data_IF_200025152968
#
_entry.id   IF_200025152968
#
_cell.length_a   1.000
_cell.length_b   1.000
_cell.length_c   1.000
_cell.angle_alpha   90.00
_cell.angle_beta   90.00
_cell.angle_gamma   90.00
#
_symmetry.space_group_name_H-M   'P 1'
#
loop_
_entity.id
_entity.type
_entity.pdbx_description
1 polymer ?
#
# COMPACT_ATOMS: atom_id res chain seq x y z
N UNK A 1 64.85 -6.25 -26.90
CA UNK A 1 65.90 -4.72 -25.90
C UNK A 1 64.14 -4.16 -25.41
N UNK A 2 63.88 -4.72 -23.86
CA UNK A 2 64.36 -4.03 -22.67
C UNK A 2 63.66 -1.97 -22.71
N UNK A 3 62.81 -1.77 -22.02
CA UNK A 3 62.34 -0.97 -21.06
C UNK A 3 61.11 -0.09 -20.97
N UNK A 4 60.19 -0.21 -20.24
CA UNK A 4 60.50 -0.18 -18.83
C UNK A 4 59.29 0.88 -18.04
N UNK A 5 58.26 0.21 -17.68
CA UNK A 5 57.38 1.14 -16.53
C UNK A 5 57.89 2.24 -16.47
N UNK A 6 56.46 3.24 -15.65
CA UNK A 6 56.50 3.81 -14.62
C UNK A 6 54.59 4.25 -14.22
N UNK A 7 55.02 3.38 -13.28
CA UNK A 7 52.78 3.33 -13.11
C UNK A 7 53.49 4.66 -11.46
N UNK A 8 52.49 5.65 -11.48
CA UNK A 8 52.42 6.66 -10.86
C UNK A 8 51.86 6.08 -9.80
N UNK A 9 52.38 5.58 -8.87
CA UNK A 9 51.49 5.26 -7.38
C UNK A 9 50.77 6.86 -6.86
N UNK A 10 49.99 7.38 -6.93
CA UNK A 10 49.29 8.33 -5.75
C UNK A 10 48.57 7.57 -4.78
N UNK A 11 49.23 8.25 -3.71
CA UNK A 11 49.08 7.35 -1.86
C UNK A 11 47.98 8.57 -1.92
N UNK A 12 46.83 8.15 -1.63
CA UNK A 12 45.82 8.67 -1.18
C UNK A 12 45.50 8.55 0.36
N UNK A 13 46.39 9.07 0.88
CA UNK A 13 46.14 9.33 2.69
C UNK A 13 45.03 9.47 2.96
N UNK A 14 44.67 8.36 3.95
CA UNK A 14 43.66 8.25 4.77
C UNK A 14 43.52 9.15 5.92
N UNK A 15 42.54 10.14 5.61
CA UNK A 15 41.94 11.68 5.98
C UNK A 15 40.77 11.10 7.24
N UNK A 16 41.48 10.59 8.51
CA UNK A 16 40.58 10.33 9.55
C UNK A 16 39.75 11.63 9.71
N UNK A 17 38.72 12.00 9.31
CA UNK A 17 37.75 13.27 10.18
C UNK A 17 37.28 12.66 10.94
N UNK A 18 38.17 12.72 12.45
CA UNK A 18 37.14 12.77 13.71
C UNK A 18 36.46 13.34 14.04
N UNK A 19 34.84 12.73 13.73
CA UNK A 19 33.32 13.79 14.26
C UNK A 19 33.53 13.39 15.70
N UNK A 20 34.18 14.95 16.01
CA UNK A 20 33.57 15.36 17.48
C UNK A 20 32.23 14.90 17.66
N UNK A 21 31.64 14.41 18.98
CA UNK A 21 30.10 14.49 18.73
C UNK A 21 29.73 15.39 19.83
N UNK A 22 28.90 16.19 19.07
CA UNK A 22 28.41 17.01 20.27
C UNK A 22 27.39 16.31 21.08
N UNK A 23 27.88 16.35 22.00
CA UNK A 23 27.28 15.78 23.48
C UNK A 23 25.82 17.10 23.63
N UNK A 24 24.77 17.40 23.15
CA UNK A 24 24.38 17.72 23.51
C UNK A 24 23.43 17.46 24.52
N UNK A 25 23.95 17.47 26.16
CA UNK A 25 22.69 17.01 26.95
C UNK A 25 21.35 17.63 26.30
N UNK A 26 20.41 16.02 26.49
CA UNK A 26 19.00 16.47 26.72
C UNK A 26 18.72 15.46 27.40
N UNK A 27 18.27 15.71 28.67
CA UNK A 27 18.06 14.57 29.85
C UNK A 27 16.98 13.82 29.17
N UNK A 28 16.87 12.63 28.87
CA UNK A 28 15.97 11.24 28.48
C UNK A 28 14.91 11.37 29.74
N UNK A 29 14.19 12.26 29.68
CA UNK A 29 12.56 11.73 30.35
C UNK A 29 12.17 10.36 29.91
N UNK A 30 13.16 9.74 29.89
CA UNK A 30 12.49 7.47 29.27
C UNK A 30 12.35 7.29 31.04
N UNK A 31 11.35 6.55 31.37
CA UNK A 31 11.13 5.49 32.58
C UNK A 31 9.93 6.11 33.14
N UNK A 32 9.26 6.83 33.25
CA UNK A 32 8.22 7.54 34.21
C UNK A 32 6.82 6.25 34.09
N UNK A 33 6.49 5.53 33.02
CA UNK A 33 5.85 4.72 32.45
C UNK A 33 5.73 3.45 32.09
N UNK A 34 5.46 2.32 33.29
CA UNK A 34 5.21 0.90 32.80
C UNK A 34 3.35 1.23 32.32
N UNK A 35 3.57 -0.46 31.53
CA UNK A 35 2.47 -0.49 30.68
C UNK A 35 0.79 -0.81 31.39
N UNK A 36 0.69 0.04 32.98
CA UNK A 36 -0.16 -0.66 33.56
C UNK A 36 -0.69 0.55 34.15
N UNK A 37 -0.75 1.70 34.37
CA UNK A 37 -1.48 2.63 34.67
C UNK A 37 -1.04 2.84 36.67
N UNK A 38 -0.01 2.81 36.83
CA UNK A 38 0.62 2.78 38.12
C UNK A 38 1.52 4.03 38.03
N UNK A 39 1.74 5.20 38.50
CA UNK A 39 2.82 5.49 38.85
C UNK A 39 3.55 5.49 40.13
N UNK A 40 4.76 4.63 40.57
CA UNK A 40 5.80 4.43 41.27
C UNK A 40 5.93 5.35 41.98
N UNK A 41 5.85 5.73 43.57
CA UNK A 41 6.43 6.63 44.61
C UNK A 41 7.48 7.25 44.91
N UNK A 42 8.37 7.40 43.32
CA UNK A 42 9.71 7.50 42.93
C UNK A 42 10.39 8.08 42.20
N UNK A 43 8.64 9.27 41.58
CA UNK A 43 8.76 9.85 40.49
C UNK A 43 7.58 11.10 41.30
N UNK A 44 8.22 12.28 41.71
CA UNK A 44 7.84 13.38 41.67
C UNK A 44 7.61 14.07 40.08
N UNK A 45 6.34 13.52 39.82
CA UNK A 45 5.55 14.27 38.31
C UNK A 45 4.66 15.27 38.84
N UNK A 46 5.23 16.29 38.61
CA UNK A 46 4.60 17.32 38.32
C UNK A 46 2.87 17.45 37.84
N UNK A 47 1.94 17.63 38.22
CA UNK A 47 0.55 17.41 38.03
C UNK A 47 0.01 17.77 37.07
N UNK A 48 1.07 17.92 36.00
CA UNK A 48 0.47 18.53 34.31
C UNK A 48 1.39 17.92 33.39
N UNK A 49 1.89 16.07 33.76
CA UNK A 49 1.99 15.77 32.27
C UNK A 49 0.86 14.93 32.14
N UNK A 50 -0.05 15.63 30.79
CA UNK A 50 -1.23 14.82 30.35
C UNK A 50 -0.29 13.54 29.75
N UNK A 51 -0.96 12.52 30.41
CA UNK A 51 -0.51 11.05 29.75
C UNK A 51 -1.66 10.84 29.19
N UNK A 52 -2.03 11.43 27.94
CA UNK A 52 -2.85 11.01 26.90
C UNK A 52 -2.01 9.85 26.27
N UNK A 53 -3.17 8.42 26.56
CA UNK A 53 -2.93 7.29 25.62
C UNK A 53 -3.14 8.14 24.34
N UNK A 54 -2.45 8.15 23.12
CA UNK A 54 -2.46 8.61 21.91
C UNK A 54 -2.93 6.91 21.36
N UNK A 55 -4.57 7.10 21.66
CA UNK A 55 -4.25 6.04 21.00
C UNK A 55 -4.95 5.96 19.43
N UNK A 56 -3.92 5.79 18.60
CA UNK A 56 -3.79 6.07 17.13
C UNK A 56 -5.09 5.85 16.17
N UNK A 57 -5.46 7.43 16.30
CA UNK A 57 -6.71 7.75 15.04
C UNK A 57 -6.85 6.60 13.95
N UNK A 58 -7.70 5.45 14.10
CA UNK A 58 -7.93 5.16 12.25
C UNK A 58 -8.85 5.31 11.84
N UNK A 59 -9.16 5.55 10.06
CA UNK A 59 -10.23 5.43 9.29
C UNK A 59 -10.85 5.08 9.55
N UNK A 60 -12.24 5.30 9.65
CA UNK A 60 -13.35 4.61 10.03
C UNK A 60 -14.84 4.61 9.29
N UNK A 61 -14.77 5.84 8.58
CA UNK A 61 -15.55 6.31 7.56
C UNK A 61 -16.46 4.90 7.09
N UNK A 62 -17.76 4.64 7.14
CA UNK A 62 -18.17 3.46 6.18
C UNK A 62 -19.10 4.44 4.98
N UNK A 63 -18.96 3.63 3.79
CA UNK A 63 -20.00 3.87 2.89
C UNK A 63 -20.53 2.27 2.62
N UNK A 64 -21.90 2.80 1.85
CA UNK A 64 -22.65 1.57 1.39
C UNK A 64 -22.52 1.38 0.04
N UNK A 65 -22.85 0.38 -0.35
CA UNK A 65 -23.10 0.50 -1.96
C UNK A 65 -23.99 1.45 -2.72
N UNK A 66 -25.26 1.61 -1.81
CA UNK A 66 -26.47 2.56 -2.25
C UNK A 66 -25.67 3.86 -2.49
N UNK A 67 -24.70 4.43 -1.78
CA UNK A 67 -24.46 5.88 -1.82
C UNK A 67 -23.70 5.73 -2.72
N UNK A 68 -22.88 4.97 -3.71
CA UNK A 68 -22.28 5.15 -4.83
C UNK A 68 -23.02 4.80 -6.29
N UNK A 69 -24.30 4.69 -6.14
CA UNK A 69 -25.21 4.20 -7.53
C UNK A 69 -26.58 5.36 -7.37
N UNK A 70 -26.64 5.71 -8.43
CA UNK A 70 -27.67 6.93 -9.21
C UNK A 70 -28.25 6.24 -10.28
N UNK A 71 -29.68 5.49 -9.91
CA UNK A 71 -30.39 5.28 -11.02
C UNK A 71 -29.97 3.94 -11.50
N UNK A 72 -29.11 2.69 -10.46
CA UNK A 72 -28.58 1.55 -10.71
C UNK A 72 -26.89 2.19 -11.78
N UNK A 73 -26.94 3.36 -11.62
CA UNK A 73 -25.41 3.61 -12.11
C UNK A 73 -24.36 3.91 -11.34
N UNK A 74 -22.90 3.29 -11.57
CA UNK A 74 -21.90 3.80 -10.72
C UNK A 74 -21.84 5.58 -10.77
N UNK A 75 -21.69 6.08 -9.46
CA UNK A 75 -20.98 7.49 -9.41
C UNK A 75 -20.02 7.51 -9.42
N UNK A 76 -19.24 8.03 -9.90
CA UNK A 76 -17.60 8.19 -9.96
C UNK A 76 -17.42 9.29 -9.56
N UNK A 77 -18.37 10.39 -9.15
CA UNK A 77 -18.21 11.99 -8.42
C UNK A 77 -17.78 11.27 -6.97
N UNK A 78 -19.31 10.38 -6.37
CA UNK A 78 -19.10 10.07 -4.74
C UNK A 78 -18.20 9.44 -4.38
N UNK A 79 -17.97 8.15 -5.76
CA UNK A 79 -16.32 7.47 -4.96
C UNK A 79 -15.44 8.41 -5.02
N UNK A 80 -14.94 9.25 -5.95
CA UNK A 80 -13.71 10.08 -5.36
C UNK A 80 -13.82 10.78 -4.56
N UNK A 81 -14.99 11.73 -3.99
CA UNK A 81 -15.08 11.94 -3.00
C UNK A 81 -14.91 11.14 -1.80
N UNK A 82 -15.21 10.22 -1.77
CA UNK A 82 -15.33 8.84 -0.61
C UNK A 82 -13.39 8.97 -0.57
N UNK A 83 -12.40 8.87 -1.78
CA UNK A 83 -11.05 8.64 -1.47
C UNK A 83 -10.50 10.12 -1.60
N UNK A 84 -10.94 10.81 -1.52
CA UNK A 84 -10.20 12.68 -0.76
C UNK A 84 -10.81 12.54 0.11
N UNK A 85 -11.91 12.11 0.98
CA UNK A 85 -12.47 12.20 2.78
C UNK A 85 -10.96 11.08 3.19
N UNK A 86 -10.53 10.05 2.64
CA UNK A 86 -9.73 9.30 3.36
C UNK A 86 -8.57 9.81 2.96
N UNK A 87 -7.87 10.11 1.90
CA UNK A 87 -6.87 10.91 2.08
C UNK A 87 -6.90 11.94 2.70
N UNK A 88 -8.12 12.77 3.25
CA UNK A 88 -7.38 14.13 4.16
C UNK A 88 -7.58 13.41 5.72
N UNK A 89 -8.16 12.38 5.80
CA UNK A 89 -7.72 11.92 7.07
C UNK A 89 -6.45 11.77 6.94
N UNK A 90 -5.58 11.07 6.06
CA UNK A 90 -4.09 10.77 5.90
C UNK A 90 -2.94 11.50 5.58
N UNK A 91 -3.41 12.76 6.17
CA UNK A 91 -2.87 13.68 5.48
C UNK A 91 -1.95 13.31 4.16
N UNK A 92 -2.43 12.93 3.06
CA UNK A 92 -2.42 12.38 1.28
C UNK A 92 -2.94 14.41 0.54
N UNK A 93 -1.72 14.37 -0.13
CA UNK A 93 -2.15 15.78 -0.66
C UNK A 93 -2.94 15.30 -2.17
N UNK A 94 -4.34 15.37 -2.53
CA UNK A 94 -4.87 16.11 -3.74
C UNK A 94 -4.64 16.81 -4.47
N UNK A 95 -2.99 16.25 -5.41
CA UNK A 95 -2.57 16.74 -6.73
C UNK A 95 -3.41 16.97 -7.38
N UNK A 96 -2.70 18.19 -8.12
CA UNK A 96 -3.21 18.74 -9.23
C UNK A 96 -3.11 17.33 -10.86
N UNK A 97 -2.05 16.49 -10.29
CA UNK A 97 -1.88 15.73 -11.35
C UNK A 97 -3.14 14.54 -11.05
N UNK A 98 -3.17 13.99 -9.49
CA UNK A 98 -4.40 13.18 -9.28
C UNK A 98 -5.82 13.37 -9.39
N UNK A 99 -5.33 15.09 -9.94
CA UNK A 99 -6.94 15.67 -10.25
C UNK A 99 -7.52 15.39 -11.70
N UNK A 100 -6.33 15.15 -12.59
CA UNK A 100 -6.44 14.83 -14.20
C UNK A 100 -6.37 13.57 -14.12
N UNK A 101 -5.70 12.65 -13.82
CA UNK A 101 -4.90 11.12 -14.02
C UNK A 101 -5.71 10.46 -12.97
N UNK A 102 -6.33 10.44 -11.66
CA UNK A 102 -6.81 9.88 -10.94
C UNK A 102 -8.05 9.43 -11.48
N UNK A 103 -8.21 8.14 -11.12
CA UNK A 103 -9.56 7.33 -11.60
C UNK A 103 -10.28 6.45 -10.22
N UNK A 104 -11.80 6.23 -10.35
CA UNK A 104 -12.16 5.16 -9.74
C UNK A 104 -12.89 4.29 -10.73
N UNK A 105 -12.54 2.96 -10.42
CA UNK A 105 -13.70 1.72 -10.73
C UNK A 105 -14.33 1.04 -9.69
N UNK A 106 -15.38 0.12 -10.06
CA UNK A 106 -16.10 -1.00 -9.87
C UNK A 106 -16.37 -1.89 -10.67
N UNK A 107 -15.23 -2.06 -11.78
CA UNK A 107 -14.76 -3.29 -12.42
C UNK A 107 -16.05 -3.53 -13.31
N UNK A 108 -17.21 -2.66 -13.44
CA UNK A 108 -18.68 -3.49 -13.87
C UNK A 108 -18.90 -4.21 -13.50
N UNK A 109 -18.77 -4.39 -11.73
CA UNK A 109 -19.63 -5.36 -11.04
C UNK A 109 -20.44 -4.92 -10.52
N UNK A 110 -20.98 -3.51 -10.24
CA UNK A 110 -22.40 -3.20 -9.63
C UNK A 110 -21.98 -2.98 -8.08
N UNK A 111 -20.55 -3.28 -7.38
CA UNK A 111 -20.08 -3.47 -5.85
C UNK A 111 -19.24 -2.45 -5.74
N UNK A 112 -19.25 -1.08 -5.75
CA UNK A 112 -18.09 -0.49 -5.13
C UNK A 112 -17.93 -0.74 -3.81
N UNK A 113 -18.90 -0.65 -2.95
CA UNK A 113 -18.50 -1.10 -1.28
C UNK A 113 -17.42 -2.21 -1.09
N UNK A 114 -17.69 -2.64 -1.65
CA UNK A 114 -16.84 -3.69 -1.41
C UNK A 114 -15.90 -4.30 -2.38
N UNK A 115 -15.90 -4.16 -3.67
CA UNK A 115 -15.12 -4.98 -4.75
C UNK A 115 -15.20 -3.70 -5.95
N UNK A 116 -13.78 -3.04 -5.75
CA UNK A 116 -13.67 -1.72 -6.87
C UNK A 116 -12.44 -1.12 -5.84
N UNK A 117 -11.62 -0.09 -6.70
CA UNK A 117 -10.90 0.94 -5.82
C UNK A 117 -10.56 2.45 -6.55
N UNK A 118 -9.87 3.11 -6.11
CA UNK A 118 -9.27 3.93 -6.27
C UNK A 118 -7.58 3.85 -7.15
N UNK A 119 -7.50 4.63 -8.14
CA UNK A 119 -6.25 4.43 -8.49
C UNK A 119 -5.53 5.81 -9.45
N UNK A 120 -4.30 5.42 -9.37
CA UNK A 120 -3.45 6.33 -10.07
C UNK A 120 -1.79 5.79 -11.05
N UNK A 121 -2.38 5.71 -12.42
CA UNK A 121 -0.74 5.25 -12.63
C UNK A 121 -0.28 6.35 -12.55
N UNK A 122 0.82 6.35 -11.78
CA UNK A 122 1.92 7.37 -11.86
C UNK A 122 3.04 7.30 -13.43
N UNK A 123 3.02 6.41 -13.77
CA UNK A 123 3.74 5.90 -14.91
C UNK A 123 3.17 4.42 -15.33
N UNK A 124 3.58 4.39 -16.68
CA UNK A 124 3.34 3.21 -17.42
C UNK A 124 4.23 3.30 -18.77
N UNK A 125 5.87 2.62 -18.32
CA UNK A 125 5.79 3.10 -19.34
C UNK A 125 6.68 1.91 -20.29
N UNK A 126 6.10 1.94 -21.88
CA UNK A 126 6.11 0.98 -22.53
C UNK A 126 7.70 1.04 -22.84
N UNK A 127 8.31 1.64 -23.28
CA UNK A 127 9.26 1.67 -23.74
C UNK A 127 10.63 1.14 -23.02
N UNK A 128 10.98 1.61 -21.86
CA UNK A 128 11.48 1.18 -20.51
C UNK A 128 11.54 0.47 -19.31
N UNK A 129 9.79 -0.05 -19.93
CA UNK A 129 9.60 -1.51 -19.28
C UNK A 129 8.99 -1.42 -17.81
N UNK A 130 8.89 0.19 -17.22
CA UNK A 130 8.12 -0.17 -15.67
C UNK A 130 6.90 0.90 -15.50
N UNK A 131 6.92 1.00 -14.51
CA UNK A 131 5.38 0.92 -13.83
C UNK A 131 5.36 1.77 -12.82
N UNK A 132 4.75 2.18 -12.49
CA UNK A 132 4.32 2.93 -10.83
C UNK A 132 2.65 3.35 -10.37
N UNK A 133 2.28 2.63 -9.49
CA UNK A 133 0.61 3.09 -9.85
C UNK A 133 0.42 3.13 -7.93
N UNK A 134 -0.55 3.86 -7.65
CA UNK A 134 -0.87 3.90 -6.42
C UNK A 134 -2.67 3.04 -6.19
N UNK A 135 -2.46 2.24 -5.13
CA UNK A 135 -3.70 2.01 -5.35
C UNK A 135 -4.43 2.28 -3.70
N UNK A 136 -5.71 2.56 -4.08
CA UNK A 136 -6.47 3.26 -2.65
C UNK A 136 -7.73 2.61 -3.13
N UNK A 137 -7.96 1.90 -1.65
CA UNK A 137 -9.41 0.72 -1.16
C UNK A 137 -9.62 1.65 0.10
N UNK A 138 -10.85 1.78 0.10
CA UNK A 138 -11.84 2.11 1.34
C UNK A 138 -11.49 0.77 2.20
N UNK A 139 -12.62 0.91 3.26
CA UNK A 139 -12.76 0.02 4.69
C UNK A 139 -12.91 -1.32 4.54
N UNK A 140 -12.13 -2.08 4.05
CA UNK A 140 -12.72 -3.09 3.43
C UNK A 140 -13.20 -3.46 2.01
N UNK A 141 -12.94 -2.38 0.93
CA UNK A 141 -12.61 -3.00 0.25
C UNK A 141 -12.00 -3.78 -0.62
N UNK A 142 -11.97 -4.71 -2.06
CA UNK A 142 -10.82 -5.08 -1.99
C UNK A 142 -11.13 -5.08 -4.01
N UNK A 143 -10.15 -5.21 -4.42
CA UNK A 143 -9.73 -5.77 -5.93
C UNK A 143 -10.29 -7.28 -6.12
N UNK A 144 -11.04 -6.69 -7.75
CA UNK A 144 -11.11 -8.31 -7.64
C UNK A 144 -9.92 -9.50 -7.96
N UNK A 145 -10.13 -10.50 -7.87
CA UNK A 145 -8.67 -11.48 -8.08
C UNK A 145 -8.62 -11.65 -9.49
N UNK A 146 -7.17 -10.92 -9.72
CA UNK A 146 -6.68 -11.26 -11.71
C UNK A 146 -5.31 -11.85 -11.20
N UNK A 147 -5.21 -12.08 -12.83
CA UNK A 147 -3.34 -12.37 -12.82
C UNK A 147 -3.19 -11.71 -14.02
N UNK A 148 -1.63 -11.23 -14.37
CA UNK A 148 -0.87 -10.68 -15.52
C UNK A 148 -0.09 -11.95 -16.26
N UNK A 149 -0.62 -11.96 -17.23
CA UNK A 149 -0.28 -13.19 -18.29
C UNK A 149 0.81 -12.70 -19.36
N UNK A 150 1.64 -12.99 -19.74
CA UNK A 150 2.40 -12.83 -21.27
C UNK A 150 1.94 -12.40 -22.32
N UNK A 151 1.79 -11.43 -23.02
CA UNK A 151 2.08 -10.92 -24.11
C UNK A 151 3.03 -11.08 -25.37
N UNK A 152 2.42 -10.01 -25.77
CA UNK A 152 4.23 -9.09 -26.64
C UNK A 152 5.13 -8.46 -25.52
N UNK A 153 4.28 -8.38 -24.59
CA UNK A 153 5.46 -8.10 -23.11
C UNK A 153 5.36 -9.39 -22.16
N UNK A 154 6.41 -9.43 -21.33
CA UNK A 154 6.79 -9.81 -20.23
C UNK A 154 5.32 -9.85 -19.82
N UNK A 155 5.01 -10.95 -18.69
CA UNK A 155 4.08 -10.76 -17.80
C UNK A 155 4.07 -9.92 -16.64
N UNK A 156 3.67 -9.32 -15.91
CA UNK A 156 3.81 -8.00 -15.07
C UNK A 156 4.06 -9.19 -14.02
N UNK A 157 5.25 -8.23 -13.37
CA UNK A 157 5.73 -8.55 -12.01
C UNK A 157 5.93 -7.60 -11.41
N UNK A 158 5.19 -7.63 -10.36
CA UNK A 158 4.57 -6.58 -9.18
C UNK A 158 5.18 -6.54 -7.88
N UNK A 159 5.49 -5.30 -7.12
CA UNK A 159 5.27 -5.20 -5.65
C UNK A 159 4.73 -4.34 -5.16
N UNK A 160 4.44 -4.44 -3.82
CA UNK A 160 3.39 -3.22 -3.21
C UNK A 160 3.81 -3.43 -1.81
N UNK A 161 3.67 -2.01 -1.69
CA UNK A 161 4.13 -1.49 -0.20
C UNK A 161 2.43 -0.59 0.35
N UNK A 162 2.72 -1.06 1.95
CA UNK A 162 1.44 -0.32 2.10
C UNK A 162 2.14 1.06 3.06
N UNK A 163 1.43 1.83 2.60
CA UNK A 163 1.48 3.72 2.91
C UNK A 163 0.84 3.89 3.92
N UNK A 164 -0.32 3.53 4.06
CA UNK A 164 -1.38 3.73 5.39
C UNK A 164 -2.86 2.73 5.02
N UNK A 165 -2.73 2.40 6.27
CA UNK A 165 -3.65 1.71 6.84
C UNK A 165 -3.30 0.37 6.95
N UNK A 166 -3.85 -0.81 6.52
CA UNK A 166 -3.35 -2.26 5.98
C UNK A 166 -4.02 -3.41 5.11
N UNK A 167 -3.18 -4.05 4.57
CA UNK A 167 -4.41 -4.94 3.23
C UNK A 167 -3.72 -6.51 3.79
N UNK A 168 -5.12 -7.15 3.18
CA UNK A 168 -4.84 -8.46 3.26
C UNK A 168 -4.16 -8.87 1.90
N UNK A 169 -2.56 -9.19 1.60
CA UNK A 169 -2.14 -9.67 0.75
C UNK A 169 -2.65 -11.31 -0.07
N UNK A 170 -3.45 -11.68 -0.85
CA UNK A 170 -4.13 -12.86 -1.06
C UNK A 170 -3.49 -13.26 -2.21
N UNK A 171 -2.67 -14.80 -2.45
CA UNK A 171 -1.91 -15.43 -3.38
C UNK A 171 -2.36 -16.52 -3.14
N UNK A 172 -2.54 -16.76 -4.72
CA UNK A 172 -3.12 -18.19 -5.10
C UNK A 172 -1.81 -19.51 -4.92
N UNK A 173 -0.62 -18.76 -4.41
CA UNK A 173 0.54 -19.48 -3.96
C UNK A 173 0.63 -19.71 -2.38
N UNK A 174 0.94 -21.09 -2.01
CA UNK A 174 0.85 -21.06 -0.65
C UNK A 174 -0.69 -22.06 0.56
N UNK A 175 -0.12 -22.00 1.72
CA UNK A 175 -1.09 -23.29 2.03
C UNK A 175 -2.00 -21.82 2.07
N UNK A 176 -3.57 -22.37 2.75
CA UNK A 176 -4.57 -21.83 2.54
C UNK A 176 -4.49 -21.37 4.11
N UNK A 177 -4.46 -19.60 4.26
CA UNK A 177 -4.16 -18.96 5.27
C UNK A 177 -5.88 -19.26 6.29
N UNK A 178 -6.10 -19.83 7.52
CA UNK A 178 -6.84 -19.99 8.39
C UNK A 178 -7.82 -18.70 8.66
N UNK A 179 -9.07 -18.66 8.76
CA UNK A 179 -9.82 -17.22 8.93
C UNK A 179 -10.13 -16.10 8.12
N UNK A 180 -9.77 -17.18 6.89
CA UNK A 180 -10.10 -15.30 6.03
C UNK A 180 -11.28 -14.59 5.97
N UNK A 181 -11.05 -13.61 5.87
CA UNK A 181 -12.30 -12.34 6.07
C UNK A 181 -13.41 -12.85 4.82
N UNK A 182 -14.52 -12.55 5.45
CA UNK A 182 -16.15 -12.68 4.46
C UNK A 182 -15.37 -12.09 2.71
N UNK A 183 -15.71 -12.65 1.57
CA UNK A 183 -15.51 -11.99 0.47
C UNK A 183 -16.84 -12.42 0.16
N UNK A 184 -17.59 -11.17 -0.82
CA UNK A 184 -18.42 -10.90 -1.61
C UNK A 184 -18.61 -11.61 -2.83
N UNK A 185 -20.40 -12.60 -3.07
CA UNK A 185 -20.12 -12.64 -4.04
C UNK A 185 -20.19 -12.26 -5.35
N UNK A 186 -20.41 -10.97 -5.50
CA UNK A 186 -19.62 -9.90 -6.15
C UNK A 186 -18.13 -10.02 -6.84
N UNK A 187 -17.50 -10.64 -5.55
CA UNK A 187 -16.09 -10.68 -6.11
C UNK A 187 -15.53 -11.80 -7.29
N UNK A 188 -16.56 -12.39 -7.42
CA UNK A 188 -16.30 -13.75 -8.11
C UNK A 188 -15.62 -15.16 -7.77
N UNK A 189 -15.18 -16.13 -8.30
CA UNK A 189 -14.39 -17.52 -8.19
C UNK A 189 -13.18 -16.54 -7.73
N UNK A 190 -12.92 -17.55 -6.46
CA UNK A 190 -10.94 -17.32 -5.82
C UNK A 190 -10.43 -18.43 -6.20
N UNK A 191 -9.02 -18.42 -6.28
CA UNK A 191 -8.03 -19.13 -6.21
C UNK A 191 -7.22 -19.10 -4.87
N UNK A 192 -6.89 -17.78 -4.94
CA UNK A 192 -5.88 -17.08 -3.83
C UNK A 192 -6.25 -17.19 -2.27
N UNK A 193 -5.70 -18.52 -1.92
CA UNK A 193 -6.78 -18.85 -0.42
C UNK A 193 -5.19 -18.58 1.04
N UNK A 194 -3.91 -18.53 -0.32
CA UNK A 194 -2.82 -18.06 1.10
C UNK A 194 -3.05 -16.31 1.15
N UNK A 195 -3.21 -16.15 2.37
CA UNK A 195 -2.80 -14.67 2.83
C UNK A 195 -2.15 -14.44 3.87
N UNK A 196 -0.88 -12.44 3.52
CA UNK A 196 -0.50 -12.50 4.64
C UNK A 196 -1.32 -11.00 4.88
N UNK A 197 -1.17 -10.55 6.27
CA UNK A 197 -1.41 -9.44 6.74
C UNK A 197 -0.60 -8.38 6.58
N UNK A 198 -0.50 -7.50 5.41
CA UNK A 198 0.65 -6.67 4.53
C UNK A 198 0.51 -5.49 5.52
N UNK A 199 1.47 -4.77 6.29
CA UNK A 199 1.22 -3.75 7.50
C UNK A 199 2.32 -2.30 6.82
N UNK A 200 2.21 -0.89 7.27
CA UNK A 200 2.39 -0.11 6.74
C UNK A 200 4.20 -0.09 6.76
N UNK A 201 4.83 -0.05 5.64
CA UNK A 201 5.58 -0.13 5.38
C UNK A 201 6.59 -1.84 5.04
N UNK A 202 5.76 -2.52 5.02
CA UNK A 202 6.12 -3.83 4.72
C UNK A 202 6.17 -4.06 3.03
N UNK A 203 6.73 -4.35 2.65
CA UNK A 203 6.99 -4.67 0.81
C UNK A 203 7.05 -5.79 0.58
N UNK A 204 6.01 -6.49 -0.10
CA UNK A 204 5.91 -8.17 -0.90
C UNK A 204 5.48 -7.97 -1.78
N UNK A 205 6.56 -8.88 -2.80
CA UNK A 205 6.53 -8.83 -4.20
C UNK A 205 5.08 -10.38 -4.36
N UNK A 206 4.69 -10.06 -5.67
CA UNK A 206 3.98 -11.13 -6.44
C UNK A 206 4.79 -12.21 -6.08
N UNK A 207 4.47 -13.61 -5.34
CA UNK A 207 5.11 -14.72 -5.23
C UNK A 207 5.46 -15.41 -6.46
N UNK A 208 5.07 -15.67 -7.21
CA UNK A 208 4.91 -16.31 -8.64
C UNK A 208 4.84 -15.01 -9.95
N UNK A 209 5.26 -15.52 -10.78
CA UNK A 209 4.72 -14.54 -12.48
C UNK A 209 3.38 -15.63 -12.85
N UNK A 210 2.36 -15.32 -13.27
CA UNK A 210 1.04 -15.23 -13.39
C UNK A 210 -0.14 -15.98 -12.43
N UNK A 211 0.61 -15.96 -11.29
CA UNK A 211 -0.42 -16.01 -10.45
C UNK A 211 -1.26 -15.14 -10.06
N UNK A 212 -2.75 -15.90 -9.42
CA UNK A 212 -3.56 -14.88 -9.27
C UNK A 212 -3.42 -14.51 -8.01
N UNK A 213 -3.89 -13.31 -7.50
CA UNK A 213 -4.04 -12.18 -6.56
C UNK A 213 -4.75 -11.46 -6.37
N UNK A 214 -5.04 -10.98 -5.03
CA UNK A 214 -5.27 -9.73 -5.37
C UNK A 214 -5.32 -9.25 -3.28
N UNK A 215 -5.81 -7.58 -3.40
CA UNK A 215 -5.31 -7.28 -1.93
C UNK A 215 -6.78 -7.03 -1.90
N UNK A 216 -7.34 -6.74 0.25
CA UNK A 216 -8.05 -6.78 0.49
C UNK A 216 -7.95 -5.54 1.64
N UNK A 217 -8.00 -3.85 1.83
CA UNK A 217 -8.04 -3.89 2.90
C UNK A 217 -8.43 -3.95 4.20
N UNK A 218 -8.27 -3.52 5.09
CA UNK A 218 -7.98 -3.72 6.91
C UNK A 218 -9.51 -2.96 6.96
N UNK A 219 -10.10 -2.72 8.27
CA UNK A 219 -11.29 -1.90 8.45
C UNK A 219 -10.95 -0.29 8.35
N UNK A 220 -9.66 0.33 8.49
CA UNK A 220 -8.93 1.28 8.07
C UNK A 220 -8.81 2.05 6.74
N UNK A 221 -9.54 0.73 6.08
CA UNK A 221 -9.03 1.34 4.32
C UNK A 221 -7.11 0.81 4.48
N UNK A 222 -6.64 1.18 2.96
CA UNK A 222 -5.47 1.07 2.64
C UNK A 222 -5.05 1.96 1.52
N UNK A 223 -3.49 2.31 1.17
CA UNK A 223 -3.07 3.15 0.42
C UNK A 223 -2.04 2.29 0.21
N UNK A 224 -1.71 1.59 -0.76
CA UNK A 224 -0.78 0.80 -1.46
C UNK A 224 0.11 1.41 -2.82
N UNK A 225 1.41 1.31 -2.33
CA UNK A 225 2.29 1.76 -3.75
C UNK A 225 2.45 0.40 -4.76
N UNK A 226 2.55 0.21 -5.57
CA UNK A 226 3.04 -0.44 -6.59
C UNK A 226 3.80 -0.13 -7.39
N UNK A 227 5.18 -0.74 -7.79
CA UNK A 227 5.99 -0.67 -8.60
C UNK A 227 6.06 -2.57 -9.52
N UNK A 228 6.00 -2.07 -10.95
CA UNK A 228 6.07 -3.52 -11.78
C UNK A 228 7.00 -3.07 -12.75
N UNK A 229 6.97 -3.86 -13.60
CA UNK A 229 7.20 -3.97 -15.17
C UNK A 229 6.38 -3.89 -15.52
N UNK A 230 6.13 -2.98 -16.92
CA UNK A 230 5.49 -2.13 -17.99
C UNK A 230 4.05 -3.15 -17.56
N UNK A 231 2.71 -1.98 -17.44
CA UNK A 231 1.44 -2.81 -17.28
C UNK A 231 0.53 -2.64 -18.61
N UNK A 232 0.55 -4.07 -19.15
CA UNK A 232 -0.10 -4.34 -20.25
C UNK A 232 -2.02 -4.56 -20.35
N UNK A 233 -2.99 -4.31 -20.59
CA UNK A 233 -3.91 -4.63 -20.23
C UNK A 233 -4.54 -5.64 -21.45
N UNK A 234 -3.79 -5.87 -22.23
CA UNK A 234 -3.94 -7.51 -22.70
C UNK A 234 -3.46 -8.26 -22.07
N UNK A 235 -2.93 -8.37 -21.08
CA UNK A 235 -2.47 -9.23 -20.33
C UNK A 235 -3.67 -9.55 -19.03
N UNK A 236 -4.19 -8.60 -18.68
CA UNK A 236 -4.72 -9.00 -17.42
C UNK A 236 -6.53 -9.95 -17.42
N UNK A 237 -6.29 -10.99 -16.74
CA UNK A 237 -7.16 -11.79 -16.55
C UNK A 237 -7.74 -12.15 -15.08
N UNK A 238 -9.18 -11.57 -15.15
CA UNK A 238 -10.01 -12.13 -14.16
C UNK A 238 -10.51 -13.18 -13.38
N UNK A 239 -10.22 -13.58 -12.40
CA UNK A 239 -11.24 -14.72 -12.33
C UNK A 239 -12.91 -14.36 -12.84
N UNK A 240 -13.17 -13.05 -12.20
CA UNK A 240 -14.68 -13.17 -12.68
C UNK A 240 -14.71 -12.62 -13.93
N UNK A 241 -15.16 -13.28 -15.00
CA UNK A 241 -15.50 -12.95 -16.19
C UNK A 241 -16.64 -11.53 -16.33
N UNK A 242 -17.25 -10.95 -15.62
CA UNK A 242 -17.83 -9.82 -15.93
C UNK A 242 -17.07 -8.87 -15.46
N UNK A 243 -15.91 -8.94 -14.73
CA UNK A 243 -14.68 -7.58 -14.35
C UNK A 243 -14.43 -7.14 -15.34
N UNK A 244 -13.59 -5.92 -15.62
CA UNK A 244 -12.90 -5.58 -16.72
C UNK A 244 -12.39 -4.08 -15.72
N UNK A 245 -11.31 -3.85 -16.43
CA UNK A 245 -10.80 -2.57 -16.23
C UNK A 245 -10.07 -1.52 -17.20
#
# INVERSE_FOLDING_TARGET
MKKGLSIKTMAVGLLLSSMVACTGNKTSDATCCNGEGGCTEQCKCDKNSNCKTNKEMTYSKKYTNADFYKDGKFDQEVAMKAMKDMFEFYDVPFTELMAKDMWVTDFGLGDFENVGMGGIFWTNNQEYGYFAHAIYLLPGQMIPEHAHVKTKFPAKHETWMVEKGWAYNFSEIGDETPNAPAIPATHGPIKSKNFTVQKVGEVLPLKKIESFHFLMAGPEGAIVDEWACYHDNDGLRFTNSKAAL
#
